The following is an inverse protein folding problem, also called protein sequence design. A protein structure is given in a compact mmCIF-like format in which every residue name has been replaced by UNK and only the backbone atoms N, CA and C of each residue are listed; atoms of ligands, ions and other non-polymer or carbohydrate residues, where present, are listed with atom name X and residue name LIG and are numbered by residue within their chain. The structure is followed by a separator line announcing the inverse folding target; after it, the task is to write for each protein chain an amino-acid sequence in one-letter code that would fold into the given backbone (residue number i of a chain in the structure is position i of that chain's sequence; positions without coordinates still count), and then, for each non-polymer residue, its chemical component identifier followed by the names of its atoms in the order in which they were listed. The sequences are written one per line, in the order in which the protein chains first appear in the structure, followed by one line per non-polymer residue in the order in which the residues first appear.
data_IF_006371480855
#
_entry.id   IF_006371480855
#
_cell.length_a   1.000
_cell.length_b   1.000
_cell.length_c   1.000
_cell.angle_alpha   90.00
_cell.angle_beta   90.00
_cell.angle_gamma   90.00
#
_symmetry.space_group_name_H-M   'P 1'
#
loop_
_entity.id
_entity.type
_entity.pdbx_description
1 polymer ?
#
# COMPACT_ATOMS: atom_id res chain seq x y z
N UNK A 1 -3.39 5.62 -1.67
CA UNK A 1 -4.51 5.68 -1.30
C UNK A 1 -4.25 5.96 0.31
N UNK A 2 -4.91 7.50 0.65
CA UNK A 2 -5.14 7.91 2.49
C UNK A 2 -6.20 6.84 3.05
N UNK A 3 -6.51 6.42 4.36
CA UNK A 3 -7.51 6.10 4.82
C UNK A 3 -8.50 7.08 5.14
N UNK A 4 -9.04 7.78 5.50
CA UNK A 4 -10.27 8.09 6.15
C UNK A 4 -10.72 7.63 6.93
N UNK A 5 -10.27 7.45 8.64
CA UNK A 5 -11.04 7.32 9.53
C UNK A 5 -12.08 8.06 10.05
N UNK A 6 -12.68 9.03 9.45
CA UNK A 6 -14.08 9.13 9.76
C UNK A 6 -15.21 8.51 10.42
N UNK A 7 -15.10 8.38 12.23
CA UNK A 7 -16.50 7.78 12.38
C UNK A 7 -17.09 9.13 12.98
N UNK A 8 -18.69 7.96 12.56
CA UNK A 8 -20.08 9.31 12.91
C UNK A 8 -20.02 9.34 14.41
N UNK A 9 -20.55 10.85 14.55
CA UNK A 9 -20.80 11.21 15.92
C UNK A 9 -21.22 10.53 16.83
N UNK A 10 -21.49 10.18 18.16
CA UNK A 10 -21.96 9.35 18.73
C UNK A 10 -22.47 10.91 19.92
N UNK A 11 -23.92 11.50 20.20
CA UNK A 11 -24.52 12.85 21.05
C UNK A 11 -23.85 12.59 22.27
N UNK A 12 -23.23 13.64 22.82
CA UNK A 12 -22.24 14.07 24.16
C UNK A 12 -23.40 14.68 25.25
N UNK A 13 -24.48 14.64 25.41
CA UNK A 13 -25.56 14.93 26.42
C UNK A 13 -25.99 13.43 27.61
N UNK A 14 -24.82 13.06 28.22
CA UNK A 14 -24.95 12.52 29.78
C UNK A 14 -23.80 13.08 30.30
N UNK A 15 -24.09 13.68 31.87
CA UNK A 15 -23.23 13.73 32.45
C UNK A 15 -22.57 12.72 33.22
N UNK A 16 -21.56 12.53 34.08
CA UNK A 16 -20.42 11.46 34.58
C UNK A 16 -21.53 11.36 35.85
N UNK A 17 -21.28 10.19 36.41
CA UNK A 17 -21.69 9.91 37.51
C UNK A 17 -20.56 8.75 37.93
N UNK A 18 -19.66 9.25 39.19
CA UNK A 18 -18.68 8.11 39.97
C UNK A 18 -19.01 7.71 40.80
N UNK A 19 -19.03 6.33 41.22
CA UNK A 19 -18.66 5.28 42.44
C UNK A 19 -17.76 4.14 41.60
N UNK A 20 -16.76 4.29 42.43
CA UNK A 20 -16.31 2.72 42.54
C UNK A 20 -17.10 1.24 43.23
N UNK A 21 -17.24 0.65 42.51
CA UNK A 21 -17.54 -0.73 42.96
C UNK A 21 -17.44 -2.42 42.39
N UNK A 22 -16.50 -3.22 42.85
CA UNK A 22 -16.45 -4.15 42.49
C UNK A 22 -17.73 -5.03 42.88
N UNK A 23 -18.06 -5.77 41.75
CA UNK A 23 -18.85 -6.88 41.89
C UNK A 23 -18.83 -7.66 40.44
N UNK A 24 -18.26 -9.37 40.69
CA UNK A 24 -18.55 -10.28 40.12
C UNK A 24 -20.49 -10.88 39.98
N UNK A 25 -20.82 -11.19 39.04
CA UNK A 25 -21.15 -12.35 38.92
C UNK A 25 -21.75 -12.65 37.24
N UNK A 26 -21.76 -13.83 37.17
CA UNK A 26 -22.82 -14.54 36.21
C UNK A 26 -23.69 -13.97 36.05
N UNK A 27 -24.65 -13.98 34.65
CA UNK A 27 -25.89 -14.54 33.71
C UNK A 27 -25.88 -14.65 32.34
N UNK A 28 -25.93 -15.88 31.78
CA UNK A 28 -26.31 -15.98 30.70
C UNK A 28 -27.66 -15.22 29.97
N UNK A 29 -28.11 -14.31 28.83
CA UNK A 29 -29.27 -14.40 27.98
C UNK A 29 -29.32 -14.09 26.56
N UNK A 30 -29.33 -14.49 25.45
CA UNK A 30 -29.72 -14.25 24.22
C UNK A 30 -30.85 -13.40 24.45
N UNK A 31 -31.27 -12.26 23.21
CA UNK A 31 -32.04 -11.67 22.93
C UNK A 31 -31.43 -11.39 21.33
N UNK A 32 -32.36 -12.15 20.62
CA UNK A 32 -33.01 -11.58 19.05
C UNK A 32 -33.93 -10.21 19.15
N UNK A 33 -33.90 -8.94 17.79
CA UNK A 33 -34.52 -8.29 18.11
C UNK A 33 -34.16 -7.78 16.77
N UNK A 34 -35.34 -8.47 15.34
CA UNK A 34 -36.05 -8.14 14.21
C UNK A 34 -36.62 -7.15 14.24
N UNK A 35 -36.27 -5.78 13.83
CA UNK A 35 -37.01 -4.59 13.48
C UNK A 35 -37.63 -4.59 12.21
N UNK A 36 -39.71 -4.31 12.48
CA UNK A 36 -40.34 -3.97 11.24
C UNK A 36 -41.27 -2.58 11.93
N UNK A 37 -40.76 -1.64 11.14
CA UNK A 37 -41.71 -0.39 10.99
C UNK A 37 -42.45 -0.20 9.86
N UNK A 38 -43.91 0.13 9.62
CA UNK A 38 -44.60 -0.01 8.21
C UNK A 38 -44.65 1.85 8.07
N UNK A 39 -44.61 2.42 6.74
CA UNK A 39 -45.33 3.10 6.25
C UNK A 39 -45.97 4.27 7.01
N UNK A 40 -45.52 5.44 6.57
CA UNK A 40 -46.56 6.48 5.73
C UNK A 40 -46.37 7.06 4.23
N UNK A 41 -47.36 7.59 3.43
CA UNK A 41 -46.96 7.54 2.07
C UNK A 41 -47.27 9.13 2.11
N UNK A 42 -46.52 10.05 1.22
CA UNK A 42 -47.25 11.19 0.18
C UNK A 42 -46.69 11.36 -1.05
N UNK A 43 -47.02 11.23 -2.02
CA UNK A 43 -47.15 12.01 -3.41
C UNK A 43 -45.68 12.21 -4.20
N UNK A 44 -45.89 11.43 -5.16
CA UNK A 44 -45.12 11.86 -6.44
C UNK A 44 -44.82 13.41 -7.17
N UNK A 45 -43.81 13.75 -7.83
CA UNK A 45 -43.67 13.67 -9.35
C UNK A 45 -42.51 12.70 -10.08
N UNK A 46 -42.83 11.85 -11.07
CA UNK A 46 -41.68 11.22 -11.78
C UNK A 46 -40.80 12.39 -12.64
N UNK A 47 -39.41 11.61 -12.86
CA UNK A 47 -39.59 11.49 -14.48
C UNK A 47 -38.66 10.20 -15.17
N UNK A 48 -38.95 9.74 -16.28
CA UNK A 48 -38.28 9.19 -17.30
C UNK A 48 -37.52 7.50 -16.70
N UNK A 49 -38.45 6.45 -17.67
CA UNK A 49 -38.00 5.58 -17.94
C UNK A 49 -37.20 5.65 -19.45
N UNK A 50 -35.65 5.13 -18.73
CA UNK A 50 -34.84 4.50 -20.35
C UNK A 50 -35.10 3.49 -20.40
N UNK A 51 -35.24 2.72 -21.57
CA UNK A 51 -35.13 1.27 -22.78
C UNK A 51 -34.08 0.75 -22.78
N UNK A 52 -34.33 -0.31 -22.25
CA UNK A 52 -33.14 -1.57 -22.56
C UNK A 52 -33.49 -1.95 -24.18
N UNK A 53 -32.58 -1.92 -25.09
CA UNK A 53 -32.71 -2.41 -26.26
C UNK A 53 -32.45 -4.25 -26.22
N UNK A 54 -33.13 -4.91 -26.76
CA UNK A 54 -32.93 -6.41 -26.91
C UNK A 54 -33.08 -5.97 -28.41
N UNK A 55 -32.18 -6.76 -28.81
CA UNK A 55 -31.72 -6.98 -30.25
C UNK A 55 -30.87 -8.24 -30.51
N UNK A 56 -31.35 -9.42 -31.35
CA UNK A 56 -30.62 -10.30 -32.61
C UNK A 56 -29.33 -10.18 -32.35
N UNK A 57 -28.73 -11.42 -31.99
CA UNK A 57 -27.27 -11.59 -32.63
C UNK A 57 -26.95 -12.67 -33.54
N UNK A 58 -27.11 -11.98 -35.08
CA UNK A 58 -26.80 -12.65 -36.05
C UNK A 58 -25.36 -13.41 -36.05
N UNK A 59 -25.68 -14.44 -35.83
CA UNK A 59 -24.99 -15.50 -36.11
C UNK A 59 -23.07 -15.50 -37.33
N UNK A 60 -22.34 -14.82 -37.18
CA UNK A 60 -21.42 -14.64 -38.63
C UNK A 60 -20.60 -15.85 -38.49
N UNK A 61 -20.79 -16.89 -39.14
CA UNK A 61 -19.58 -17.61 -39.35
C UNK A 61 -18.82 -17.09 -40.16
N UNK A 62 -17.53 -16.97 -39.66
CA UNK A 62 -15.83 -16.51 -40.18
C UNK A 62 -15.02 -17.75 -39.67
N UNK A 63 -14.71 -18.41 -40.76
CA UNK A 63 -13.54 -19.21 -41.17
C UNK A 63 -11.96 -18.09 -40.74
N UNK A 64 -11.88 -18.21 -39.40
CA UNK A 64 -10.49 -18.05 -38.84
C UNK A 64 -9.66 -18.77 -39.46
N UNK A 65 -8.89 -18.76 -40.60
CA UNK A 65 -7.72 -19.19 -41.58
C UNK A 65 -6.85 -19.87 -40.20
N UNK A 66 -6.17 -20.88 -40.12
CA UNK A 66 -5.30 -21.70 -39.01
C UNK A 66 -4.14 -20.83 -38.88
N UNK A 67 -3.73 -19.83 -39.73
CA UNK A 67 -2.29 -19.25 -39.81
C UNK A 67 -2.42 -17.75 -38.87
N UNK A 68 -3.95 -17.57 -39.14
CA UNK A 68 -3.92 -16.05 -37.82
C UNK A 68 -4.03 -16.90 -36.63
N UNK A 69 -4.57 -17.76 -36.23
CA UNK A 69 -4.61 -18.11 -34.93
C UNK A 69 -3.14 -18.29 -34.38
N UNK A 70 -2.13 -18.72 -35.18
CA UNK A 70 -0.63 -19.39 -34.61
C UNK A 70 -0.02 -17.87 -34.57
N UNK A 71 0.03 -16.98 -35.82
CA UNK A 71 0.52 -16.00 -35.30
C UNK A 71 0.15 -14.93 -34.41
N UNK A 72 -1.36 -15.03 -34.17
CA UNK A 72 -1.80 -14.36 -32.88
C UNK A 72 -1.67 -14.96 -31.68
N UNK A 73 -1.48 -16.21 -31.52
CA UNK A 73 -0.62 -16.80 -30.22
C UNK A 73 0.60 -16.63 -30.31
N UNK A 74 1.52 -16.45 -31.62
CA UNK A 74 2.85 -16.31 -31.58
C UNK A 74 3.07 -14.87 -30.57
N UNK A 75 2.15 -14.10 -31.53
CA UNK A 75 2.06 -12.51 -30.76
C UNK A 75 1.91 -12.46 -29.43
N UNK A 76 0.57 -13.56 -29.11
CA UNK A 76 0.04 -12.92 -27.70
C UNK A 76 1.63 -13.56 -26.75
N UNK A 77 2.53 -14.86 -27.23
CA UNK A 77 3.32 -15.22 -26.53
C UNK A 77 4.48 -14.36 -26.47
N UNK A 78 5.20 -13.60 -27.40
CA UNK A 78 6.16 -12.60 -27.82
C UNK A 78 5.31 -11.04 -26.98
N UNK A 79 4.05 -10.77 -26.60
CA UNK A 79 3.96 -9.62 -25.79
C UNK A 79 3.00 -10.07 -24.46
N UNK A 80 3.65 -11.15 -23.93
CA UNK A 80 2.62 -11.15 -22.74
C UNK A 80 3.63 -11.96 -21.53
N UNK A 81 3.51 -10.96 -20.85
CA UNK A 81 4.23 -11.10 -19.09
C UNK A 81 5.56 -11.93 -19.17
N UNK A 82 6.45 -11.88 -19.21
CA UNK A 82 7.86 -11.78 -18.04
C UNK A 82 7.11 -11.03 -17.26
N UNK A 83 7.29 -10.93 -15.84
CA UNK A 83 7.49 -10.07 -15.14
C UNK A 83 9.29 -9.87 -15.20
N UNK A 84 9.52 -8.57 -14.41
CA UNK A 84 10.64 -8.44 -14.25
C UNK A 84 11.18 -9.07 -13.22
N UNK A 85 11.79 -10.00 -13.05
CA UNK A 85 12.69 -11.12 -13.40
C UNK A 85 13.10 -10.62 -11.20
N UNK A 86 13.15 -9.17 -11.08
CA UNK A 86 13.79 -8.70 -9.94
C UNK A 86 12.62 -8.35 -9.29
N UNK A 87 11.65 -7.83 -10.11
CA UNK A 87 10.22 -8.03 -9.08
C UNK A 87 9.54 -9.39 -8.59
N UNK A 88 9.91 -10.56 -9.63
CA UNK A 88 9.55 -11.81 -9.43
C UNK A 88 10.13 -12.55 -8.08
N UNK A 89 11.69 -11.57 -7.99
CA UNK A 89 12.85 -12.22 -6.77
C UNK A 89 11.94 -11.50 -5.41
N UNK A 90 11.35 -10.50 -5.40
CA UNK A 90 11.39 -9.35 -4.50
C UNK A 90 9.72 -9.72 -3.76
N UNK A 91 8.87 -11.16 -4.72
CA UNK A 91 7.46 -10.72 -4.17
C UNK A 91 8.08 -11.84 -2.65
N UNK A 92 7.01 -11.55 -1.88
CA UNK A 92 6.99 -12.50 -0.51
C UNK A 92 6.35 -13.89 -1.29
N UNK A 93 6.97 -14.76 -0.62
CA UNK A 93 6.47 -16.43 -1.80
C UNK A 93 5.00 -16.85 -1.31
N UNK A 94 4.47 -16.40 0.32
CA UNK A 94 2.91 -16.67 0.63
C UNK A 94 2.39 -15.85 0.84
N UNK A 95 2.99 -14.64 -0.13
CA UNK A 95 1.51 -13.28 0.04
C UNK A 95 0.22 -13.72 -0.55
N UNK A 96 0.35 -15.19 -1.73
CA UNK A 96 -1.37 -15.38 -2.12
C UNK A 96 -1.87 -16.41 -0.86
N UNK A 97 -0.77 -16.94 0.07
CA UNK A 97 -1.70 -17.35 1.22
C UNK A 97 -1.76 -16.78 2.42
N UNK A 98 -1.28 -15.39 2.66
CA UNK A 98 -1.72 -14.72 3.53
C UNK A 98 -2.91 -13.53 3.26
N UNK A 99 -3.09 -13.35 2.10
CA UNK A 99 -4.44 -12.57 1.71
C UNK A 99 -5.98 -13.48 1.88
N UNK A 100 -5.38 -15.05 1.18
CA UNK A 100 -6.50 -15.82 1.67
C UNK A 100 -7.08 -15.87 3.19
N UNK A 101 -6.02 -16.35 3.94
CA UNK A 101 -5.70 -15.89 5.13
C UNK A 101 -6.85 -14.52 5.43
N UNK A 102 -6.47 -13.23 5.26
CA UNK A 102 -7.55 -11.91 5.21
C UNK A 102 -8.55 -12.60 4.95
N UNK A 103 -8.90 -12.73 3.33
CA UNK A 103 -10.37 -13.11 2.83
C UNK A 103 -11.14 -13.93 2.90
N UNK A 104 -10.81 -14.76 3.96
CA UNK A 104 -11.34 -16.36 4.08
C UNK A 104 -11.03 -16.72 6.05
N UNK A 105 -10.20 -15.85 6.71
CA UNK A 105 -9.90 -16.22 7.80
C UNK A 105 -8.95 -17.22 7.77
N UNK A 106 -8.88 -17.69 9.08
CA UNK A 106 -7.83 -19.44 9.53
C UNK A 106 -9.33 -20.07 10.14
N UNK A 107 -8.56 -21.71 9.59
CA UNK A 107 -9.86 -22.61 9.73
C UNK A 107 -9.91 -22.49 11.53
N UNK A 108 -11.49 -22.73 11.55
CA UNK A 108 -12.14 -22.20 13.41
C UNK A 108 -11.14 -23.56 14.40
N UNK A 109 -10.93 -23.09 15.32
CA UNK A 109 -9.97 -24.14 16.10
C UNK A 109 -10.81 -25.14 16.66
N UNK A 110 -10.40 -25.99 16.91
CA UNK A 110 -11.15 -27.51 17.55
C UNK A 110 -11.12 -27.39 19.48
N UNK A 111 -9.68 -26.63 19.33
CA UNK A 111 -9.01 -26.71 20.42
C UNK A 111 -8.64 -25.37 21.16
N UNK A 112 -9.55 -24.24 21.32
CA UNK A 112 -9.43 -23.46 22.10
C UNK A 112 -8.34 -22.84 22.75
N UNK A 113 -7.27 -21.77 22.53
CA UNK A 113 -6.29 -21.90 23.79
C UNK A 113 -6.15 -20.04 24.01
N UNK A 114 -5.57 -19.75 24.87
CA UNK A 114 -5.49 -18.16 25.74
C UNK A 114 -4.36 -17.75 24.92
N UNK A 115 -3.90 -16.63 24.00
CA UNK A 115 -2.87 -16.42 23.44
C UNK A 115 -2.81 -15.10 24.21
N UNK A 116 -1.53 -14.38 24.16
CA UNK A 116 -1.36 -13.43 24.78
C UNK A 116 -0.36 -12.80 23.38
N UNK A 117 -0.81 -11.09 23.39
CA UNK A 117 0.03 -10.71 22.22
C UNK A 117 0.33 -9.30 22.85
N UNK A 118 2.08 -9.53 22.75
CA UNK A 118 2.71 -7.95 23.13
C UNK A 118 2.62 -7.09 22.34
N UNK A 119 2.14 -5.64 22.15
CA UNK A 119 2.52 -4.63 21.28
C UNK A 119 1.01 -4.73 20.64
N UNK A 120 0.19 -3.46 20.58
CA UNK A 120 -1.35 -2.84 19.69
C UNK A 120 -0.82 -2.27 18.54
N UNK A 121 0.17 -2.81 18.45
CA UNK A 121 0.21 -2.13 16.79
C UNK A 121 -0.33 -3.14 15.63
N UNK A 122 -0.10 -2.67 14.43
CA UNK A 122 -0.81 -3.00 13.38
C UNK A 122 -0.80 -4.88 13.31
N UNK A 123 0.44 -4.94 13.38
CA UNK A 123 1.03 -6.70 13.32
C UNK A 123 0.08 -7.19 13.99
N UNK A 124 0.09 -6.70 15.77
CA UNK A 124 -0.31 -7.47 17.09
C UNK A 124 -2.15 -7.19 16.74
N UNK A 125 -2.41 -6.11 16.61
CA UNK A 125 -4.04 -6.46 16.08
C UNK A 125 -4.47 -7.28 15.09
N UNK A 126 -3.50 -7.10 13.82
CA UNK A 126 -4.11 -8.16 12.69
C UNK A 126 -3.68 -9.33 13.20
N UNK A 127 -2.86 -9.85 14.19
CA UNK A 127 -2.98 -11.09 14.60
C UNK A 127 -3.66 -11.40 15.70
N UNK A 128 -4.06 -10.88 16.37
CA UNK A 128 -4.86 -10.41 17.60
C UNK A 128 -6.73 -11.12 16.76
N UNK A 129 -6.68 -9.75 15.73
CA UNK A 129 -8.13 -10.42 14.80
C UNK A 129 -8.33 -11.80 14.34
N UNK A 130 -7.75 -12.21 13.75
CA UNK A 130 -7.19 -13.19 13.13
C UNK A 130 -7.59 -14.87 14.11
N UNK A 131 -6.65 -14.56 14.94
CA UNK A 131 -7.00 -15.70 16.14
C UNK A 131 -8.34 -15.79 16.93
N UNK A 132 -8.92 -14.38 16.92
CA UNK A 132 -10.16 -14.30 17.69
C UNK A 132 -11.37 -14.74 16.75
N UNK A 133 -11.53 -14.28 15.65
CA UNK A 133 -11.87 -14.88 14.17
C UNK A 133 -11.73 -16.57 14.27
N UNK A 134 -10.85 -17.16 14.66
CA UNK A 134 -10.42 -18.37 14.50
C UNK A 134 -10.89 -19.16 15.68
N UNK A 135 -11.50 -18.32 16.75
CA UNK A 135 -12.32 -19.04 18.28
C UNK A 135 -11.04 -19.03 19.52
N UNK A 136 -9.96 -18.54 19.49
CA UNK A 136 -8.99 -18.06 20.50
C UNK A 136 -9.03 -17.10 21.52
N UNK A 137 -9.20 -17.34 22.52
CA UNK A 137 -9.53 -16.19 23.46
C UNK A 137 -7.65 -15.58 23.56
N UNK A 138 -7.77 -14.15 22.93
CA UNK A 138 -6.67 -13.07 22.92
C UNK A 138 -6.90 -12.36 24.03
N UNK A 139 -5.28 -11.71 24.67
CA UNK A 139 -5.36 -10.33 25.03
C UNK A 139 -3.85 -9.95 24.54
N UNK A 140 -4.03 -8.34 24.37
CA UNK A 140 -3.22 -7.58 23.95
C UNK A 140 -2.74 -6.88 25.08
N UNK A 141 -1.43 -6.74 25.31
CA UNK A 141 -0.99 -6.29 26.19
C UNK A 141 0.31 -5.15 25.69
N UNK A 142 -0.56 -3.88 25.80
CA UNK A 142 0.07 -2.61 25.26
C UNK A 142 0.20 -1.49 26.22
N UNK A 143 1.73 -1.63 25.89
CA UNK A 143 2.51 -0.26 26.82
C UNK A 143 2.02 0.83 26.72
N UNK A 144 1.84 1.47 26.05
CA UNK A 144 0.99 2.66 25.37
C UNK A 144 -0.15 2.98 25.63
N UNK A 145 -0.98 4.43 26.12
CA UNK A 145 -2.28 4.58 26.32
C UNK A 145 -3.57 4.78 25.13
N UNK A 146 -2.39 4.24 23.73
CA UNK A 146 -3.44 3.98 22.52
C UNK A 146 -2.99 2.81 21.57
N UNK A 147 -3.54 2.52 20.93
CA UNK A 147 -3.12 1.38 19.68
C UNK A 147 -2.86 2.19 18.68
N UNK A 148 -2.36 0.93 17.64
CA UNK A 148 -2.03 1.14 16.46
C UNK A 148 -0.08 1.85 16.09
N UNK A 149 0.28 1.58 17.28
CA UNK A 149 1.64 1.79 17.12
C UNK A 149 2.32 3.22 16.00
N UNK A 150 3.42 2.81 15.32
CA UNK A 150 3.46 3.70 14.31
C UNK A 150 2.65 4.55 13.51
N UNK A 151 1.49 3.53 13.10
CA UNK A 151 0.11 3.85 12.31
C UNK A 151 -0.45 4.95 13.22
N UNK A 152 -0.38 6.49 13.15
CA UNK A 152 -1.03 7.39 14.28
C UNK A 152 -1.60 9.06 13.68
N UNK A 153 -2.18 8.83 13.51
CA UNK A 153 -3.26 10.47 13.35
C UNK A 153 -3.55 11.42 14.75
N UNK A 154 -2.43 12.40 14.70
CA UNK A 154 -2.89 13.38 15.24
C UNK A 154 -3.99 14.44 14.63
N UNK A 155 -4.91 14.46 15.66
CA UNK A 155 -6.37 15.45 15.64
C UNK A 155 -6.52 15.97 16.73
N UNK A 156 -6.89 17.66 16.25
CA UNK A 156 -7.27 19.04 16.52
C UNK A 156 -8.38 18.74 16.11
N UNK A 157 -9.65 18.44 17.62
CA UNK A 157 -10.72 18.72 17.52
C UNK A 157 -11.08 19.79 17.38
N UNK A 158 -10.72 20.70 18.11
CA UNK A 158 -10.87 22.34 18.10
C UNK A 158 -11.03 23.21 17.08
N UNK A 159 -10.01 23.05 16.10
CA UNK A 159 -9.81 23.62 14.60
C UNK A 159 -10.23 22.51 13.87
N UNK A 160 -10.90 21.83 13.65
CA UNK A 160 -11.35 20.85 12.79
C UNK A 160 -10.46 19.95 11.66
N UNK A 161 -9.14 19.67 12.23
CA UNK A 161 -8.30 19.40 11.34
C UNK A 161 -7.20 18.52 11.91
N UNK A 162 -6.68 17.39 11.10
CA UNK A 162 -5.56 15.61 11.42
C UNK A 162 -4.50 16.08 10.43
N UNK A 163 -3.94 15.44 11.01
CA UNK A 163 -2.58 15.41 10.13
C UNK A 163 -1.61 13.53 10.32
N UNK A 164 -1.63 13.18 9.48
CA UNK A 164 -0.59 11.53 9.89
C UNK A 164 0.80 11.87 10.27
N UNK A 165 1.15 11.18 11.10
CA UNK A 165 2.47 11.05 11.94
C UNK A 165 3.47 10.20 11.62
N UNK A 166 2.62 9.08 10.91
CA UNK A 166 3.37 8.19 10.48
C UNK A 166 2.79 7.57 9.35
N UNK A 167 2.22 6.22 8.91
CA UNK A 167 1.82 5.99 7.65
C UNK A 167 1.05 7.21 6.96
N UNK A 168 1.10 7.02 5.66
CA UNK A 168 0.16 8.73 5.11
C UNK A 168 -0.62 7.92 3.74
N UNK A 169 0.51 6.94 2.82
CA UNK A 169 0.20 5.98 2.10
C UNK A 169 -0.26 4.56 1.77
N UNK A 170 -1.17 4.31 1.30
CA UNK A 170 -1.67 2.98 0.95
C UNK A 170 -1.40 2.90 -0.58
N UNK A 171 -0.15 1.96 -1.51
CA UNK A 171 -0.05 1.76 -2.49
C UNK A 171 -0.91 0.90 -3.15
N UNK A 172 -1.43 0.59 -4.08
CA UNK A 172 -2.61 0.15 -4.61
C UNK A 172 -2.58 -1.70 -5.27
N UNK A 173 -1.00 -1.93 -4.73
CA UNK A 173 -0.57 -3.16 -5.08
C UNK A 173 -0.71 -3.92 -3.55
N UNK A 174 -0.60 -3.08 -2.54
CA UNK A 174 -1.07 -3.56 -1.28
C UNK A 174 -2.43 -4.16 -1.12
N UNK A 175 -2.55 -5.75 -1.63
CA UNK A 175 -4.13 -6.36 -1.58
C UNK A 175 -4.37 -6.59 -0.51
N UNK A 176 -3.31 -7.10 1.13
CA UNK A 176 -3.63 -7.13 1.76
C UNK A 176 -4.47 -6.18 3.19
N UNK A 177 -3.89 -5.11 3.05
CA UNK A 177 -4.05 -4.52 3.51
C UNK A 177 -5.92 -3.41 2.92
N UNK A 178 -5.87 -3.58 1.71
CA UNK A 178 -6.86 -2.94 0.92
C UNK A 178 -8.03 -4.18 1.11
N UNK A 179 -7.86 -5.70 1.64
CA UNK A 179 -8.38 -6.64 2.07
C UNK A 179 -9.10 -6.17 3.13
N UNK A 180 -8.23 -5.84 4.38
CA UNK A 180 -8.67 -4.79 5.22
C UNK A 180 -9.79 -3.94 5.65
N UNK A 181 -9.35 -2.98 4.75
CA UNK A 181 -10.42 -1.89 4.24
C UNK A 181 -11.21 -1.92 3.67
N UNK A 182 -11.47 -2.78 2.60
CA UNK A 182 -12.69 -3.25 2.44
C UNK A 182 -13.86 -4.08 3.61
N UNK A 183 -13.26 -5.02 4.50
CA UNK A 183 -14.05 -5.69 4.92
C UNK A 183 -14.34 -4.99 5.96
N UNK A 184 -13.74 -3.48 6.48
CA UNK A 184 -13.89 -2.81 7.24
C UNK A 184 -15.05 -1.96 7.34
N UNK A 185 -14.95 -1.55 5.80
CA UNK A 185 -15.76 -0.25 5.35
C UNK A 185 -15.01 0.75 5.44
N UNK A 186 -13.93 0.54 5.33
CA UNK A 186 -12.93 2.01 5.74
C UNK A 186 -12.98 3.05 4.05
N UNK A 187 -13.40 4.23 3.85
CA UNK A 187 -13.00 4.84 2.77
C UNK A 187 -11.65 5.53 2.50
N UNK A 188 -11.25 5.16 1.47
CA UNK A 188 -10.11 5.84 0.67
C UNK A 188 -10.21 6.68 -0.38
N UNK A 189 -9.34 7.78 0.35
CA UNK A 189 -8.89 8.57 -0.90
C UNK A 189 -7.35 8.66 -1.82
N UNK A 190 -7.85 9.67 -2.72
CA UNK A 190 -6.23 9.10 -3.76
C UNK A 190 -5.40 9.85 -3.16
N UNK A 191 -3.83 9.60 -2.76
CA UNK A 191 -2.59 10.39 -2.88
C UNK A 191 -2.02 10.92 -4.04
N UNK A 192 -1.87 12.10 -4.07
CA UNK A 192 -0.97 12.67 -5.52
C UNK A 192 0.57 12.33 -5.44
N UNK A 193 0.92 11.91 -5.83
CA UNK A 193 2.70 11.30 -5.31
C UNK A 193 3.87 12.40 -5.76
N UNK A 194 2.92 13.28 -7.39
CA UNK A 194 4.50 13.89 -7.79
C UNK A 194 2.84 15.21 -8.34
N UNK A 195 3.61 16.26 -8.11
CA UNK A 195 2.68 17.32 -9.08
C UNK A 195 3.63 18.06 -10.05
N UNK A 196 3.30 18.87 -11.45
CA UNK A 196 4.32 19.63 -12.05
C UNK A 196 4.41 20.50 -11.25
N UNK A 197 3.54 21.12 -10.76
CA UNK A 197 2.85 22.73 -10.49
C UNK A 197 4.25 23.14 -8.72
N UNK A 198 4.71 21.83 -8.47
CA UNK A 198 5.57 21.86 -7.20
C UNK A 198 6.95 22.28 -7.63
N UNK A 199 8.12 22.48 -6.54
CA UNK A 199 9.38 23.43 -6.97
C UNK A 199 10.58 22.32 -6.42
N UNK A 200 11.43 22.52 -6.88
CA UNK A 200 13.00 22.31 -6.16
C UNK A 200 13.60 23.50 -5.89
N UNK A 201 13.88 23.52 -4.55
CA UNK A 201 14.80 24.47 -4.30
C UNK A 201 16.37 23.37 -4.03
N UNK A 202 17.32 23.44 -4.72
CA UNK A 202 18.64 22.75 -4.88
C UNK A 202 19.78 23.45 -5.43
N UNK A 203 20.59 23.22 -5.10
CA UNK A 203 22.16 24.07 -5.05
C UNK A 203 22.14 25.46 -5.80
N UNK A 204 20.54 26.20 -4.48
CA UNK A 204 20.74 27.90 -4.60
C UNK A 204 19.35 28.12 -6.22
N UNK A 205 19.11 27.32 -6.97
CA UNK A 205 18.13 27.44 -7.46
C UNK A 205 16.84 26.83 -7.26
N UNK A 206 16.19 28.08 -7.83
CA UNK A 206 14.34 27.26 -7.47
C UNK A 206 13.65 26.88 -8.80
N UNK A 207 13.00 25.96 -9.19
CA UNK A 207 13.11 25.47 -10.81
C UNK A 207 11.91 24.52 -9.92
N UNK A 208 10.91 24.76 -11.08
CA UNK A 208 9.48 24.39 -11.31
C UNK A 208 9.75 22.62 -11.62
N UNK A 209 8.91 21.80 -10.89
CA UNK A 209 9.08 20.35 -11.64
C UNK A 209 9.19 20.03 -13.05
N UNK A 210 8.28 20.37 -13.79
CA UNK A 210 8.07 20.67 -15.18
C UNK A 210 8.92 21.08 -16.03
N UNK A 211 9.34 22.17 -15.14
CA UNK A 211 10.80 22.66 -15.70
C UNK A 211 12.37 21.63 -15.80
N UNK A 212 12.27 20.80 -14.27
CA UNK A 212 13.30 19.68 -13.96
C UNK A 212 12.88 18.47 -14.77
N UNK A 213 11.77 18.30 -15.44
CA UNK A 213 11.31 17.21 -15.42
C UNK A 213 11.76 17.06 -17.52
N UNK A 214 11.49 18.22 -17.60
CA UNK A 214 11.69 18.41 -19.10
C UNK A 214 13.22 18.80 -19.42
N UNK A 215 14.54 19.23 -18.48
CA UNK A 215 15.58 19.43 -18.18
C UNK A 215 16.23 19.48 -17.01
N UNK A 216 16.55 18.06 -16.72
CA UNK A 216 17.44 17.79 -15.48
C UNK A 216 18.47 18.77 -15.21
N UNK A 217 19.23 18.85 -16.30
CA UNK A 217 20.26 20.25 -16.12
C UNK A 217 20.69 21.19 -15.19
N UNK A 218 18.95 21.64 -15.72
CA UNK A 218 18.24 23.25 -14.82
C UNK A 218 19.04 23.16 -13.27
N UNK A 219 19.14 21.80 -12.75
CA UNK A 219 19.25 22.19 -10.96
C UNK A 219 20.99 21.65 -10.86
N UNK A 220 21.74 21.93 -11.99
CA UNK A 220 23.46 22.45 -11.82
C UNK A 220 23.93 21.85 -11.17
N UNK A 221 23.77 20.30 -11.69
CA UNK A 221 24.84 19.52 -10.58
C UNK A 221 26.20 19.39 -12.14
N UNK A 222 27.00 18.58 -11.29
CA UNK A 222 28.18 18.39 -11.95
C UNK A 222 28.37 16.68 -12.11
N UNK A 223 27.60 16.43 -13.52
CA UNK A 223 28.06 15.44 -14.23
C UNK A 223 28.88 14.96 -14.82
N UNK A 224 28.79 13.79 -15.41
CA UNK A 224 30.09 13.38 -16.32
C UNK A 224 29.34 13.15 -17.56
N UNK A 225 30.05 13.46 -18.78
CA UNK A 225 29.25 13.30 -20.37
C UNK A 225 28.23 12.54 -20.32
N UNK A 226 28.40 11.30 -20.06
CA UNK A 226 27.68 9.60 -19.85
C UNK A 226 26.22 9.99 -18.97
N UNK A 227 26.05 11.08 -18.49
CA UNK A 227 25.25 10.95 -17.30
C UNK A 227 24.09 12.29 -17.29
N UNK A 228 24.77 13.19 -18.32
CA UNK A 228 23.92 14.64 -18.36
C UNK A 228 22.43 14.40 -19.48
N UNK A 229 21.61 14.96 -19.00
CA UNK A 229 20.41 15.15 -19.32
C UNK A 229 19.30 13.88 -18.94
N UNK A 230 20.04 12.81 -17.85
CA UNK A 230 19.33 11.77 -17.23
C UNK A 230 18.77 12.50 -15.94
N UNK A 231 17.69 12.25 -15.47
CA UNK A 231 16.89 12.24 -13.97
C UNK A 231 17.46 11.37 -13.03
N UNK A 232 17.23 11.78 -11.78
CA UNK A 232 17.95 11.06 -10.81
C UNK A 232 17.36 9.42 -10.75
N UNK A 233 16.12 9.61 -11.19
CA UNK A 233 15.40 7.94 -11.16
C UNK A 233 16.03 7.38 -12.35
N UNK A 234 16.13 8.01 -13.43
CA UNK A 234 16.95 7.22 -14.55
C UNK A 234 18.62 6.64 -14.35
N UNK A 235 19.18 7.57 -14.04
CA UNK A 235 20.48 7.33 -13.17
C UNK A 235 20.95 6.35 -12.46
N UNK A 236 19.35 6.50 -11.50
CA UNK A 236 19.65 5.14 -10.52
C UNK A 236 19.23 3.98 -11.15
N UNK A 237 18.19 3.79 -12.08
CA UNK A 237 17.45 2.51 -12.40
C UNK A 237 18.37 2.01 -14.11
N UNK A 238 19.22 2.86 -14.46
CA UNK A 238 20.32 2.69 -14.73
C UNK A 238 21.20 1.67 -14.01
N UNK A 239 21.27 1.89 -13.14
CA UNK A 239 22.57 0.74 -12.15
C UNK A 239 22.01 -0.63 -11.81
N UNK A 240 20.52 -0.61 -11.76
CA UNK A 240 20.15 -2.09 -11.61
C UNK A 240 20.33 -3.11 -12.39
N UNK A 241 21.45 -2.59 -13.53
CA UNK A 241 21.48 -3.86 -14.34
C UNK A 241 22.80 -4.70 -14.12
N UNK A 242 23.42 -4.33 -13.23
CA UNK A 242 24.44 -5.53 -12.30
C UNK A 242 23.45 -6.13 -11.84
N UNK A 243 22.67 -6.02 -10.29
CA UNK A 243 21.68 -6.85 -9.74
C UNK A 243 20.98 -7.89 -10.74
N UNK A 244 20.62 -6.82 -11.81
CA UNK A 244 19.81 -8.11 -12.89
C UNK A 244 20.30 -9.02 -13.29
N UNK A 245 21.73 -8.59 -13.82
CA UNK A 245 22.45 -9.43 -14.41
C UNK A 245 22.87 -10.61 -13.64
N UNK A 246 23.75 -10.33 -12.41
CA UNK A 246 23.72 -11.08 -11.35
C UNK A 246 22.37 -12.46 -10.86
N UNK A 247 20.96 -11.84 -10.60
CA UNK A 247 19.55 -12.65 -10.66
C UNK A 247 20.24 -13.68 -11.68
N UNK A 248 20.31 -13.29 -12.87
CA UNK A 248 20.20 -14.28 -13.81
C UNK A 248 21.70 -15.16 -13.95
N UNK A 249 22.07 -14.99 -13.00
CA UNK A 249 23.79 -15.80 -13.35
C UNK A 249 23.83 -16.16 -11.51
N UNK A 250 23.16 -16.01 -10.81
CA UNK A 250 23.62 -16.51 -9.38
C UNK A 250 22.32 -16.76 -8.44
N UNK A 251 21.06 -16.79 -9.68
CA UNK A 251 19.69 -16.98 -8.66
C UNK A 251 19.36 -16.09 -7.37
N UNK A 252 18.29 -15.85 -7.18
CA UNK A 252 17.82 -14.73 -6.13
C UNK A 252 18.25 -14.94 -5.05
N UNK A 253 18.06 -15.77 -4.30
CA UNK A 253 18.52 -16.24 -2.76
C UNK A 253 20.42 -15.21 -3.24
N UNK A 254 20.97 -16.15 -3.66
CA UNK A 254 22.67 -15.46 -3.86
C UNK A 254 22.65 -14.14 -4.43
N UNK A 255 21.85 -13.37 -4.90
CA UNK A 255 22.17 -12.71 -5.69
C UNK A 255 21.16 -11.51 -4.33
N UNK A 256 20.18 -11.78 -3.51
CA UNK A 256 19.96 -11.43 -2.67
C UNK A 256 20.79 -10.97 -1.05
N UNK A 257 21.66 -12.00 -0.99
CA UNK A 257 22.62 -12.31 -0.08
C UNK A 257 24.36 -11.52 -0.14
N UNK A 258 24.23 -11.56 -1.37
CA UNK A 258 25.31 -10.73 -1.79
C UNK A 258 25.10 -9.44 -1.99
N UNK A 259 23.90 -8.50 -2.06
CA UNK A 259 23.89 -7.25 -2.25
C UNK A 259 23.26 -6.72 -0.74
N UNK A 260 22.91 -7.47 0.17
CA UNK A 260 22.42 -6.99 1.45
C UNK A 260 23.90 -6.75 2.25
N UNK A 261 24.92 -7.27 1.82
CA UNK A 261 26.22 -6.45 2.33
C UNK A 261 26.85 -5.19 1.93
N UNK A 262 25.99 -4.65 1.02
CA UNK A 262 26.78 -3.13 0.73
C UNK A 262 25.38 -2.42 1.01
N UNK A 263 25.84 -1.34 1.55
CA UNK A 263 25.00 0.28 1.40
C UNK A 263 24.59 0.56 -0.02
N UNK A 264 23.50 1.11 0.21
CA UNK A 264 22.88 1.95 -1.41
C UNK A 264 24.55 2.86 -1.93
N UNK A 265 24.89 3.49 -1.01
CA UNK A 265 26.22 4.32 -1.53
C UNK A 265 27.01 3.53 -2.09
N UNK A 266 27.53 2.38 -1.28
CA UNK A 266 28.70 1.56 -1.36
C UNK A 266 28.12 0.96 -3.21
N UNK A 267 27.26 -0.15 -3.27
CA UNK A 267 26.35 -0.19 -4.61
C UNK A 267 26.47 0.64 -5.52
N UNK A 268 25.97 2.03 -5.44
CA UNK A 268 26.00 2.94 -6.84
C UNK A 268 27.48 3.53 -7.14
N UNK A 269 28.28 3.82 -6.21
CA UNK A 269 29.80 3.76 -6.47
C UNK A 269 30.34 2.51 -7.64
N UNK A 270 30.48 1.81 -6.23
CA UNK A 270 31.46 0.41 -6.72
C UNK A 270 30.44 -0.61 -7.95
N UNK A 271 29.60 -0.75 -8.25
CA UNK A 271 28.65 -1.66 -9.00
C UNK A 271 28.29 -0.25 -10.24
N UNK A 272 27.72 0.69 -9.98
CA UNK A 272 26.84 1.58 -10.47
C UNK A 272 28.16 2.70 -10.98
N UNK A 273 29.18 2.88 -10.83
CA UNK A 273 30.27 3.91 -11.65
C UNK A 273 29.87 5.56 -11.38
N UNK A 274 28.94 5.60 -10.69
CA UNK A 274 28.47 7.13 -10.77
C UNK A 274 29.45 8.19 -10.45
N UNK A 275 29.07 8.87 -10.69
CA UNK A 275 29.66 10.19 -10.51
C UNK A 275 29.14 10.96 -9.24
N UNK A 276 30.03 11.74 -8.42
CA UNK A 276 29.77 12.25 -7.37
C UNK A 276 28.39 13.27 -7.52
N UNK A 277 28.59 13.67 -8.35
CA UNK A 277 27.47 14.84 -8.65
C UNK A 277 26.18 13.90 -9.16
N UNK A 278 26.46 12.42 -9.76
CA UNK A 278 25.17 11.95 -9.83
C UNK A 278 24.31 11.28 -8.62
N UNK A 279 25.48 10.48 -7.52
CA UNK A 279 25.09 10.34 -6.62
C UNK A 279 24.28 11.33 -5.36
N UNK A 280 25.05 12.47 -5.59
CA UNK A 280 24.42 13.52 -4.61
C UNK A 280 23.17 13.38 -5.54
N UNK A 281 22.45 14.14 -7.04
CA UNK A 281 21.57 14.26 -7.63
C UNK A 281 20.62 13.11 -6.95
N UNK A 282 20.96 11.80 -7.00
CA UNK A 282 20.16 10.94 -6.25
C UNK A 282 19.72 10.90 -4.75
N UNK A 283 20.68 11.09 -4.45
CA UNK A 283 20.44 11.07 -2.77
C UNK A 283 19.81 12.25 -1.92
N UNK A 284 19.71 13.69 -3.27
CA UNK A 284 19.14 14.72 -3.03
C UNK A 284 17.42 14.74 -3.29
N UNK A 285 17.41 13.96 -4.65
CA UNK A 285 15.97 13.79 -5.35
C UNK A 285 15.31 12.76 -5.13
N UNK A 286 15.79 11.90 -4.95
CA UNK A 286 14.47 10.17 -4.78
C UNK A 286 14.86 10.04 -2.87
N UNK A 287 15.42 10.89 -2.19
CA UNK A 287 15.30 11.20 -0.39
C UNK A 287 16.30 9.91 -0.35
N UNK A 288 17.46 9.65 -0.98
CA UNK A 288 18.41 8.22 -0.73
C UNK A 288 19.46 8.54 0.19
N UNK A 289 19.52 9.86 0.30
CA UNK A 289 20.45 10.06 1.51
C UNK A 289 20.39 9.82 2.90
N UNK A 290 19.36 9.49 3.49
CA UNK A 290 19.03 8.76 4.00
C UNK A 290 19.71 7.29 4.61
N UNK A 291 20.03 6.72 3.34
CA UNK A 291 20.61 5.26 3.07
C UNK A 291 22.02 5.43 2.70
N UNK A 292 22.60 6.73 2.67
CA UNK A 292 24.04 6.63 2.73
C UNK A 292 24.71 7.50 3.72
N UNK A 293 23.96 7.22 4.83
CA UNK A 293 24.30 7.75 6.54
C UNK A 293 24.78 6.55 7.17
N UNK A 294 25.11 5.15 7.05
CA UNK A 294 25.63 4.02 7.56
C UNK A 294 26.99 4.01 7.22
N UNK A 295 27.72 4.70 7.87
CA UNK A 295 29.27 4.13 8.25
C UNK A 295 30.38 5.50 8.73
N UNK A 296 30.50 5.63 10.13
CA UNK A 296 30.95 6.44 10.87
C UNK A 296 32.27 5.53 11.47
#
# INVERSE_FOLDING_TARGET
MVMNLSRTACDPSQPPSTTSRLVNTHSSQMLTSRWNSTSHANTTPKPNKLLCPNTSAMALRGLLSVPLVLIGLVVFAVSGIFGDPLYECLQDTDYSELLDIVDKGLPPTKTPRHIAIVGGGIAGLTAAKILEDAGHKVTIIEASNRIGGRVETFRNNREGWYAEIGAMRIPSFHKILLSFVSKLQISLNPFIQDDINTYYLINGVLQKTTAVENNPGVLNYSLKESERGKSAAQLFSETLWKVKHDLNAIGCSAMLDKYDSYTTKEYLVKEGNLSRGALRMIGDILNENSLFTHHS
#
